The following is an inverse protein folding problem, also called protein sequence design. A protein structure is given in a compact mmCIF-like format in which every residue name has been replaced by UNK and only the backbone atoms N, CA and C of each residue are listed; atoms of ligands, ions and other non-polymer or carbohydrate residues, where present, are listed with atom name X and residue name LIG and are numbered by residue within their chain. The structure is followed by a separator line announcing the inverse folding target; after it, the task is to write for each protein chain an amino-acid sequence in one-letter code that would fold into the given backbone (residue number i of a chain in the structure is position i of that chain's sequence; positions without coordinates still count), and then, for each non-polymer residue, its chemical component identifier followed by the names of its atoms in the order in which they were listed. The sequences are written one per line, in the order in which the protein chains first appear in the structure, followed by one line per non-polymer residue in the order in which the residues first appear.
data_IF_947733180336
#
_entry.id   IF_947733180336
#
_cell.length_a   1.000
_cell.length_b   1.000
_cell.length_c   1.000
_cell.angle_alpha   90.00
_cell.angle_beta   90.00
_cell.angle_gamma   90.00
#
_symmetry.space_group_name_H-M   'P 1'
#
loop_
_entity.id
_entity.type
_entity.pdbx_description
1 polymer ?
#
# COMPACT_ATOMS: atom_id res chain seq x y z
N UNK A 1 -8.41 -25.36 -25.16
CA UNK A 1 -7.08 -24.86 -25.71
C UNK A 1 -6.74 -23.72 -24.29
N UNK A 2 -5.59 -24.38 -23.56
CA UNK A 2 -5.17 -23.90 -22.57
C UNK A 2 -3.74 -23.14 -22.93
N UNK A 3 -3.79 -21.90 -22.59
CA UNK A 3 -2.82 -21.06 -23.44
C UNK A 3 -1.75 -21.10 -21.64
N UNK A 4 -0.96 -21.60 -22.07
CA UNK A 4 0.40 -21.73 -21.21
C UNK A 4 1.31 -20.20 -21.39
N UNK A 5 0.93 -19.11 -20.91
CA UNK A 5 1.90 -18.22 -20.82
C UNK A 5 3.06 -18.82 -20.03
N UNK A 6 4.01 -19.11 -20.54
CA UNK A 6 5.43 -19.27 -20.05
C UNK A 6 6.19 -17.51 -19.20
N UNK A 7 5.37 -16.66 -18.29
CA UNK A 7 5.97 -16.01 -17.37
C UNK A 7 6.95 -16.20 -16.82
N UNK A 8 8.23 -15.99 -16.85
CA UNK A 8 9.59 -16.63 -16.24
C UNK A 8 9.82 -14.99 -14.99
N UNK A 9 9.69 -15.13 -13.38
CA UNK A 9 9.73 -14.20 -12.67
C UNK A 9 11.11 -13.92 -13.09
N UNK A 10 12.20 -14.11 -14.23
CA UNK A 10 13.50 -14.21 -13.56
C UNK A 10 14.51 -12.75 -14.23
N UNK A 11 13.57 -11.88 -15.04
CA UNK A 11 14.09 -10.94 -15.22
C UNK A 11 13.74 -9.06 -14.39
N UNK A 12 12.66 -9.58 -13.51
CA UNK A 12 12.86 -8.29 -12.70
C UNK A 12 13.23 -8.23 -11.51
N UNK A 13 14.73 -8.51 -11.74
CA UNK A 13 15.50 -8.60 -10.21
C UNK A 13 15.56 -8.00 -9.37
N UNK A 14 15.86 -8.65 -8.00
CA UNK A 14 16.32 -8.23 -6.60
C UNK A 14 17.59 -7.04 -6.59
N UNK A 15 18.16 -7.19 -7.92
CA UNK A 15 19.27 -6.06 -8.16
C UNK A 15 18.44 -4.55 -8.27
N UNK A 16 17.48 -4.83 -8.91
CA UNK A 16 16.13 -2.89 -9.16
C UNK A 16 16.07 -2.81 -7.98
N UNK A 17 15.49 -3.62 -7.11
CA UNK A 17 15.06 -2.86 -5.43
C UNK A 17 16.40 -2.69 -4.58
N UNK A 18 17.59 -3.19 -4.71
CA UNK A 18 19.19 -2.79 -4.15
C UNK A 18 18.95 -1.49 -4.90
N UNK A 19 18.78 -1.19 -5.97
CA UNK A 19 19.43 0.32 -6.31
C UNK A 19 18.74 1.03 -5.79
N UNK A 20 17.50 1.13 -5.34
CA UNK A 20 16.76 2.08 -5.10
C UNK A 20 16.14 2.13 -3.63
N UNK A 21 16.34 0.94 -3.10
CA UNK A 21 16.31 0.52 -1.25
C UNK A 21 17.11 -0.04 -0.90
N UNK A 22 17.92 0.31 -0.23
CA UNK A 22 19.38 -0.07 0.12
C UNK A 22 18.66 -0.64 1.75
N UNK A 23 18.44 -2.32 1.71
CA UNK A 23 17.46 -2.65 2.08
C UNK A 23 18.17 -4.15 2.94
N UNK A 24 17.90 -4.79 4.20
CA UNK A 24 19.07 -5.91 4.23
C UNK A 24 18.52 -6.98 3.54
N UNK A 25 19.56 -7.88 3.58
CA UNK A 25 19.02 -9.05 2.70
C UNK A 25 17.78 -9.50 3.39
N UNK A 26 17.44 -9.91 4.56
CA UNK A 26 16.02 -10.45 5.39
C UNK A 26 14.84 -9.86 4.73
N UNK A 27 14.63 -8.25 4.47
CA UNK A 27 14.02 -7.76 3.88
C UNK A 27 13.66 -8.09 2.37
N UNK A 28 14.85 -8.10 1.60
CA UNK A 28 14.66 -8.28 0.41
C UNK A 28 13.60 -9.64 0.13
N UNK A 29 14.35 -10.70 1.03
CA UNK A 29 13.91 -12.06 1.03
C UNK A 29 12.45 -11.90 1.24
N UNK A 30 11.75 -11.40 2.15
CA UNK A 30 10.21 -10.76 2.41
C UNK A 30 9.69 -9.90 1.47
N UNK A 31 10.41 -9.49 1.18
CA UNK A 31 9.25 -9.00 -0.27
C UNK A 31 9.02 -10.00 -1.56
N UNK A 32 10.17 -10.84 -1.49
CA UNK A 32 9.91 -11.67 -2.67
C UNK A 32 9.03 -13.06 -2.42
N UNK A 33 9.08 -12.93 -0.89
CA UNK A 33 8.23 -14.27 -0.60
C UNK A 33 6.41 -13.06 -0.73
N UNK A 34 6.50 -11.79 -0.30
CA UNK A 34 5.33 -11.64 -0.61
C UNK A 34 4.82 -11.40 -2.21
N UNK A 35 5.98 -10.72 -3.06
CA UNK A 35 5.50 -11.00 -4.62
C UNK A 35 5.03 -12.56 -4.79
N UNK A 36 5.61 -13.92 -4.42
CA UNK A 36 5.36 -14.80 -4.83
C UNK A 36 4.01 -15.35 -4.12
N UNK A 37 3.77 -14.69 -3.54
CA UNK A 37 2.56 -15.13 -2.58
C UNK A 37 1.13 -14.05 -3.86
N UNK A 38 1.62 -13.10 -3.83
CA UNK A 38 0.96 -12.52 -4.67
C UNK A 38 0.53 -12.87 -5.76
N UNK A 39 1.62 -12.96 -6.41
CA UNK A 39 1.36 -13.70 -7.78
C UNK A 39 0.39 -14.81 -7.71
N UNK A 40 0.78 -16.21 -7.55
CA UNK A 40 0.50 -17.52 -6.72
C UNK A 40 -1.77 -16.88 -6.60
N UNK A 41 -1.91 -16.01 -5.53
CA UNK A 41 -3.27 -15.88 -5.42
C UNK A 41 -3.97 -14.99 -6.15
N UNK A 42 -3.52 -14.08 -7.01
CA UNK A 42 -3.49 -13.46 -8.32
C UNK A 42 -4.63 -14.69 -9.11
N UNK A 43 -4.02 -15.73 -9.75
CA UNK A 43 -4.45 -17.24 -10.12
C UNK A 43 -5.85 -17.13 -9.86
N UNK A 44 -6.27 -16.55 -8.68
CA UNK A 44 -7.60 -17.24 -7.83
C UNK A 44 -8.49 -16.05 -7.30
N UNK A 45 -7.93 -15.14 -6.90
CA UNK A 45 -8.42 -13.91 -6.63
C UNK A 45 -7.92 -13.18 -7.10
N UNK A 46 -8.71 -11.22 -7.49
CA UNK A 46 -8.16 -10.48 -8.05
C UNK A 46 -7.98 -9.14 -7.24
N UNK A 47 -6.32 -9.55 -7.00
CA UNK A 47 -5.44 -8.86 -5.64
C UNK A 47 -4.96 -7.12 -6.96
N UNK A 48 -4.94 -7.65 -7.95
CA UNK A 48 -4.08 -6.53 -8.29
C UNK A 48 -4.42 -6.26 -10.20
N UNK A 49 -4.16 -5.47 -10.83
CA UNK A 49 -4.68 -5.72 -12.46
C UNK A 49 -3.79 -6.75 -13.41
N UNK A 50 -4.03 -7.28 -13.95
CA UNK A 50 -3.54 -8.22 -14.90
C UNK A 50 -2.12 -7.98 -15.67
N UNK A 51 -2.70 -6.93 -15.92
CA UNK A 51 -1.95 -5.74 -17.43
C UNK A 51 -1.01 -5.43 -16.44
N UNK A 52 -0.65 -5.25 -15.05
CA UNK A 52 0.57 -4.46 -13.95
C UNK A 52 1.49 -5.77 -13.41
N UNK A 53 1.10 -7.12 -14.05
CA UNK A 53 1.82 -8.44 -13.10
C UNK A 53 3.48 -7.98 -13.93
N UNK A 54 3.60 -8.19 -15.12
CA UNK A 54 4.89 -8.12 -15.40
C UNK A 54 5.51 -6.76 -14.80
N UNK A 55 5.30 -6.19 -14.58
CA UNK A 55 5.75 -4.59 -13.85
C UNK A 55 5.84 -4.22 -11.86
N UNK A 56 5.08 -5.89 -12.00
CA UNK A 56 4.64 -6.05 -10.21
C UNK A 56 5.76 -5.37 -9.30
N UNK A 57 7.03 -5.50 -9.42
CA UNK A 57 8.41 -4.70 -8.72
C UNK A 57 8.12 -2.95 -8.87
N UNK A 58 7.79 -2.84 -9.98
CA UNK A 58 8.30 -1.14 -10.24
C UNK A 58 6.56 -0.33 -9.84
N UNK A 59 5.73 -1.26 -10.17
CA UNK A 59 4.14 -0.91 -10.30
C UNK A 59 3.45 -1.00 -8.91
N UNK A 60 4.02 -1.55 -7.96
CA UNK A 60 3.13 -2.08 -7.10
C UNK A 60 4.40 -2.14 -5.65
N UNK A 61 5.54 -2.91 -5.96
CA UNK A 61 6.70 -2.71 -4.62
C UNK A 61 7.18 -1.51 -4.66
N UNK A 62 7.62 -0.68 -5.17
CA UNK A 62 8.70 0.14 -5.60
C UNK A 62 7.72 1.32 -5.43
N UNK A 63 6.27 1.50 -5.91
CA UNK A 63 5.37 2.61 -6.06
C UNK A 63 4.69 2.64 -3.94
N UNK A 64 4.70 1.59 -3.82
CA UNK A 64 4.72 1.43 -1.81
C UNK A 64 5.86 1.93 -1.24
N UNK A 65 6.61 1.35 -1.39
CA UNK A 65 8.09 1.63 -0.68
C UNK A 65 8.36 2.86 -0.63
N UNK A 66 8.30 3.98 -1.57
CA UNK A 66 8.58 5.41 -1.52
C UNK A 66 7.90 5.91 -0.47
N UNK A 67 6.88 5.33 -0.04
CA UNK A 67 5.96 6.56 1.13
C UNK A 67 7.27 6.34 2.32
N UNK A 68 8.31 5.22 2.24
CA UNK A 68 9.16 5.37 3.56
C UNK A 68 9.82 6.48 3.96
N UNK A 69 10.39 7.16 2.86
CA UNK A 69 11.13 8.37 2.43
C UNK A 69 9.69 9.56 3.20
N UNK A 70 8.82 9.56 3.28
CA UNK A 70 7.97 10.58 3.75
C UNK A 70 7.39 10.18 5.20
N UNK A 71 7.71 8.69 5.51
CA UNK A 71 7.53 8.55 6.92
C UNK A 71 8.39 9.12 8.21
N UNK A 72 7.88 9.48 9.22
CA UNK A 72 8.88 9.47 10.63
C UNK A 72 9.73 8.68 10.60
N UNK A 73 11.07 8.85 11.21
CA UNK A 73 11.79 8.13 11.90
C UNK A 73 11.53 7.34 13.09
N UNK A 74 10.88 7.91 13.91
CA UNK A 74 9.93 7.08 15.29
C UNK A 74 8.82 6.71 14.85
N UNK A 75 9.00 5.92 15.55
CA UNK A 75 7.44 4.67 15.61
C UNK A 75 6.38 5.06 15.65
N UNK A 76 5.44 4.67 14.72
CA UNK A 76 4.19 5.70 14.75
C UNK A 76 3.02 4.50 13.98
N UNK A 77 1.84 5.05 14.75
CA UNK A 77 0.82 4.42 14.12
C UNK A 77 -0.27 4.76 13.04
N UNK A 78 0.23 3.75 11.67
CA UNK A 78 -0.07 4.14 10.44
C UNK A 78 -1.78 3.47 9.88
N UNK A 79 -2.79 3.68 9.60
CA UNK A 79 -3.10 3.16 8.85
C UNK A 79 -3.94 3.08 7.79
N UNK A 80 -3.72 1.56 6.88
CA UNK A 80 -3.68 2.19 5.09
C UNK A 80 -5.05 0.94 5.16
N UNK A 81 -5.91 2.41 4.92
CA UNK A 81 -7.34 2.43 3.95
C UNK A 81 -7.25 1.30 2.47
N UNK A 82 -8.53 0.68 2.44
CA UNK A 82 -8.76 -0.19 1.73
C UNK A 82 -7.19 -0.86 1.27
N UNK A 83 -6.57 -1.43 2.00
CA UNK A 83 -5.71 -2.21 1.80
C UNK A 83 -5.58 -3.78 0.43
N UNK A 84 -6.49 -3.61 0.35
CA UNK A 84 -6.23 -4.79 -1.21
C UNK A 84 -5.66 -6.07 -0.73
N UNK A 85 -4.30 -5.43 -1.94
CA UNK A 85 -3.43 -7.14 -1.76
C UNK A 85 -2.66 -6.46 -0.42
N UNK A 86 -2.96 -5.71 0.37
CA UNK A 86 -1.94 -5.23 1.33
C UNK A 86 -0.83 -3.91 0.43
N UNK A 87 -1.30 -3.37 -0.10
CA UNK A 87 -0.42 -2.47 -0.82
C UNK A 87 -0.79 -0.49 -0.73
N UNK A 88 -0.67 -0.05 0.17
CA UNK A 88 1.05 -0.16 0.34
C UNK A 88 1.17 -0.80 1.98
N UNK A 89 0.28 -1.36 2.56
CA UNK A 89 0.10 -1.45 4.34
C UNK A 89 1.29 -2.65 4.95
N UNK A 90 1.27 -3.92 3.84
CA UNK A 90 2.10 -4.95 3.79
C UNK A 90 3.34 -4.42 3.57
N UNK A 91 3.99 -3.81 2.26
CA UNK A 91 5.20 -3.75 1.95
C UNK A 91 5.70 -2.48 2.98
N UNK A 92 4.56 -1.58 4.00
CA UNK A 92 5.31 -0.83 5.11
C UNK A 92 5.46 -1.44 6.04
N UNK A 93 4.97 -2.21 6.58
CA UNK A 93 5.10 -3.52 7.71
C UNK A 93 6.09 -3.88 7.24
N UNK A 94 6.50 -4.72 6.51
CA UNK A 94 8.05 -5.39 5.54
C UNK A 94 9.34 -4.29 5.98
N UNK A 95 9.07 -2.87 5.71
CA UNK A 95 10.19 -2.43 5.45
C UNK A 95 10.41 -1.44 7.02
N UNK A 96 9.62 -1.48 7.39
CA UNK A 96 9.50 -0.66 8.77
C UNK A 96 9.16 -0.80 10.38
N UNK A 97 9.39 0.12 10.97
CA UNK A 97 8.96 -0.45 12.33
C UNK A 97 7.02 -0.02 12.87
N UNK A 98 6.87 0.58 12.33
CA UNK A 98 5.61 1.46 12.44
C UNK A 98 4.52 0.25 12.86
N UNK A 99 3.34 0.29 13.56
CA UNK A 99 2.47 -0.72 13.80
C UNK A 99 1.29 0.00 12.84
N UNK A 100 1.18 -1.00 11.80
CA UNK A 100 0.17 -0.95 10.51
C UNK A 100 -0.99 -1.44 10.94
N UNK A 101 -2.21 -1.30 10.65
CA UNK A 101 -3.08 -0.78 10.84
C UNK A 101 -3.90 -1.08 9.32
N UNK A 102 -4.46 -2.57 8.85
CA UNK A 102 -4.68 -2.86 7.62
C UNK A 102 -6.31 -2.96 7.26
N UNK A 103 -7.28 -2.05 7.00
CA UNK A 103 -8.58 -2.46 6.21
C UNK A 103 -8.60 -2.64 5.45
N UNK A 104 -9.66 -3.61 5.26
CA UNK A 104 -10.39 -4.00 4.09
C UNK A 104 -11.48 -5.30 4.44
N UNK A 105 -12.64 -4.78 3.58
CA UNK A 105 -13.41 -5.73 3.64
C UNK A 105 -14.14 -6.59 3.04
N UNK A 106 -13.00 -7.43 2.33
CA UNK A 106 -13.13 -8.00 1.19
C UNK A 106 -12.70 -9.52 2.09
N UNK A 107 -13.25 -10.85 2.80
CA UNK A 107 -12.37 -11.21 3.44
C UNK A 107 -11.85 -12.49 2.92
N UNK A 108 -11.59 -12.59 1.30
CA UNK A 108 -10.35 -13.03 0.57
C UNK A 108 -9.24 -12.23 0.81
N UNK A 109 -9.71 -11.14 0.03
CA UNK A 109 -8.01 -10.14 0.60
C UNK A 109 -7.28 -10.40 1.94
N UNK A 110 -8.19 -10.37 3.06
CA UNK A 110 -7.76 -10.01 4.51
C UNK A 110 -7.23 -12.04 4.89
N UNK A 111 -7.67 -12.78 4.06
CA UNK A 111 -7.17 -14.13 3.95
C UNK A 111 -6.06 -14.51 3.66
N UNK A 112 -5.96 -13.55 1.80
CA UNK A 112 -4.37 -13.11 1.44
C UNK A 112 -3.90 -12.53 2.29
N UNK A 113 -3.76 -11.07 2.93
CA UNK A 113 -2.79 -10.74 3.90
C UNK A 113 -2.41 -11.22 5.28
N UNK A 114 -2.85 -12.02 5.65
CA UNK A 114 -3.31 -12.81 6.63
C UNK A 114 -1.84 -13.69 6.19
N UNK A 115 -2.23 -14.65 4.98
CA UNK A 115 -1.06 -15.22 4.77
C UNK A 115 0.07 -14.73 4.31
N UNK A 116 0.54 -14.00 3.88
CA UNK A 116 1.24 -12.71 3.42
C UNK A 116 1.90 -11.84 4.91
N UNK A 117 1.61 -11.63 5.71
CA UNK A 117 1.96 -11.43 6.84
C UNK A 117 2.81 -12.37 7.92
N UNK A 118 2.30 -13.55 7.73
CA UNK A 118 2.43 -14.63 8.20
C UNK A 118 4.03 -16.01 7.49
N UNK A 119 3.81 -15.59 6.36
CA UNK A 119 4.61 -16.46 5.66
C UNK A 119 6.22 -15.20 5.53
N UNK A 120 5.86 -14.07 5.27
CA UNK A 120 6.96 -12.96 5.68
C UNK A 120 7.41 -12.82 7.12
N UNK A 121 6.77 -13.38 8.32
CA UNK A 121 7.33 -13.03 9.80
C UNK A 121 6.98 -11.43 9.82
N UNK A 122 5.88 -11.04 9.16
CA UNK A 122 5.98 -9.26 9.52
C UNK A 122 4.55 -9.23 10.35
N UNK A 123 4.33 -8.29 11.24
CA UNK A 123 3.16 -8.09 11.88
C UNK A 123 2.15 -6.86 11.75
N UNK A 124 0.95 -7.00 11.47
CA UNK A 124 0.16 -5.57 11.48
C UNK A 124 -1.22 -6.33 11.84
N UNK A 125 -1.74 -5.18 12.57
CA UNK A 125 -3.78 -5.63 12.39
C UNK A 125 -4.48 -5.17 11.47
N UNK A 126 -5.07 -6.09 11.46
CA UNK A 126 -6.15 -6.78 10.42
C UNK A 126 -7.54 -6.42 10.67
N UNK A 127 -8.31 -5.17 9.83
CA UNK A 127 -9.48 -5.09 10.37
C UNK A 127 -10.47 -5.46 9.30
N UNK A 128 -11.67 -6.34 9.09
CA UNK A 128 -11.94 -7.41 8.36
C UNK A 128 -13.17 -5.98 8.53
N UNK A 129 -13.34 -5.11 7.84
CA UNK A 129 -14.90 -4.44 8.27
C UNK A 129 -14.74 -3.17 6.90
N UNK A 130 -15.51 -2.15 6.63
CA UNK A 130 -15.53 -1.28 6.20
C UNK A 130 -14.82 0.05 6.84
N UNK A 131 -13.99 0.81 5.99
CA UNK A 131 -13.54 1.94 6.71
C UNK A 131 -14.52 2.58 7.90
N UNK A 132 -15.93 3.09 7.20
CA UNK A 132 -16.58 4.19 7.93
C UNK A 132 -16.83 3.01 9.41
N UNK A 133 -16.83 2.05 9.65
CA UNK A 133 -17.28 1.36 10.67
C UNK A 133 -15.96 1.34 11.54
N UNK A 134 -14.93 1.39 11.02
CA UNK A 134 -13.63 1.34 12.47
C UNK A 134 -13.57 2.10 13.03
N UNK A 135 -13.31 1.83 15.03
CA UNK A 135 -13.08 2.69 15.52
C UNK A 135 -12.05 3.44 15.72
N UNK A 136 -12.55 4.60 16.03
CA UNK A 136 -11.28 5.70 15.95
C UNK A 136 -9.97 5.77 16.53
N UNK A 137 -9.44 5.13 15.89
CA UNK A 137 -7.56 4.05 16.06
C UNK A 137 -6.48 5.57 16.51
N UNK A 138 -7.00 6.69 16.12
CA UNK A 138 -6.06 7.86 15.73
C UNK A 138 -4.53 7.89 15.74
N UNK A 139 -4.90 7.07 14.62
CA UNK A 139 -3.26 6.94 13.26
C UNK A 139 -2.49 8.11 13.42
N UNK A 140 -1.38 8.58 13.78
CA UNK A 140 -0.32 9.62 13.25
C UNK A 140 -0.61 9.78 11.51
N UNK A 141 -0.85 8.66 11.10
CA UNK A 141 -0.57 8.63 9.17
C UNK A 141 -1.59 7.26 8.99
N UNK A 142 -2.53 8.21 7.54
CA UNK A 142 -3.09 7.48 6.95
C UNK A 142 -2.74 7.26 5.46
N UNK A 143 -2.57 6.26 4.72
CA UNK A 143 -2.47 5.69 3.73
C UNK A 143 -3.73 5.01 2.92
N UNK A 144 -3.17 5.42 1.64
CA UNK A 144 -4.45 4.95 1.14
C UNK A 144 -3.90 4.57 -0.64
N UNK A 145 -4.18 3.60 -1.56
CA UNK A 145 -3.79 3.15 -2.65
C UNK A 145 -5.26 3.02 -3.74
N UNK A 146 -5.05 3.63 -4.67
CA UNK A 146 -6.15 3.33 -5.49
C UNK A 146 -7.67 2.69 -5.22
N UNK A 147 -8.16 3.51 -3.96
CA UNK A 147 -9.54 3.30 -3.34
C UNK A 147 -10.55 4.20 -3.99
N UNK A 148 -10.03 5.58 -3.98
CA UNK A 148 -11.29 5.97 -3.98
C UNK A 148 -10.66 7.52 -4.91
N UNK A 149 -11.23 8.71 -5.23
CA UNK A 149 -11.14 10.12 -5.42
C UNK A 149 -10.63 11.06 -4.40
N UNK A 150 -10.17 11.65 -4.16
CA UNK A 150 -9.11 12.24 -3.17
C UNK A 150 -10.48 12.65 -2.22
N UNK A 151 -11.70 13.67 -2.29
CA UNK A 151 -12.38 14.26 -1.77
C UNK A 151 -12.90 13.03 -0.94
N UNK A 152 -12.98 11.66 -1.73
CA UNK A 152 -13.83 10.25 -0.44
C UNK A 152 -12.75 9.95 0.27
N UNK A 153 -11.77 10.07 -0.15
CA UNK A 153 -10.77 9.72 0.71
C UNK A 153 -10.34 10.42 1.86
N UNK A 154 -10.99 11.61 2.29
CA UNK A 154 -10.64 12.77 3.35
C UNK A 154 -11.87 12.49 4.14
N UNK A 155 -13.54 12.38 3.34
CA UNK A 155 -14.28 11.93 3.74
C UNK A 155 -14.31 10.76 4.37
N UNK A 156 -14.15 9.58 3.75
CA UNK A 156 -13.34 8.42 4.79
C UNK A 156 -12.75 8.17 5.53
N UNK A 157 -11.55 8.87 5.77
CA UNK A 157 -10.80 9.04 6.70
C UNK A 157 -11.31 10.49 7.82
N UNK A 158 -12.41 10.59 7.82
CA UNK A 158 -13.62 11.58 9.12
C UNK A 158 -13.07 11.16 10.21
N UNK A 159 -13.33 10.12 10.27
CA UNK A 159 -13.87 9.41 11.59
C UNK A 159 -12.41 9.30 12.43
N UNK A 160 -11.39 9.29 12.00
CA UNK A 160 -9.98 9.18 12.27
C UNK A 160 -9.05 10.46 12.19
N UNK A 161 -9.65 11.82 12.21
CA UNK A 161 -9.60 12.52 11.93
C UNK A 161 -8.44 13.23 13.53
N UNK A 162 -7.51 13.79 13.39
CA UNK A 162 -7.29 14.11 14.76
C UNK A 162 -6.34 15.77 14.21
N UNK A 163 -5.63 16.45 15.01
CA UNK A 163 -5.17 17.73 14.58
C UNK A 163 -3.70 17.36 14.05
N UNK A 164 -2.89 16.30 14.50
CA UNK A 164 -1.61 15.81 13.63
C UNK A 164 -1.41 14.94 12.68
N UNK A 165 -2.61 14.41 12.38
CA UNK A 165 -2.79 13.59 11.14
C UNK A 165 -2.44 14.10 10.07
N UNK A 166 -1.15 12.87 9.44
CA UNK A 166 -0.52 13.18 7.72
C UNK A 166 -1.65 12.18 7.14
N UNK A 167 -1.89 12.59 5.66
CA UNK A 167 -2.33 12.01 4.88
C UNK A 167 -1.29 11.66 3.57
N UNK A 168 -0.85 10.39 3.31
CA UNK A 168 0.34 10.28 2.26
C UNK A 168 -0.92 9.37 1.35
N UNK A 169 -1.39 9.89 0.31
CA UNK A 169 -2.48 8.98 -0.58
C UNK A 169 -1.21 8.88 -2.34
N UNK A 170 -1.55 7.70 -2.32
CA UNK A 170 -0.90 7.00 -3.66
C UNK A 170 -1.80 7.06 -4.87
N UNK A 171 -1.51 8.31 -5.51
CA UNK A 171 -2.22 8.79 -6.56
C UNK A 171 -2.02 8.32 -8.09
N UNK A 172 -2.52 8.27 -8.79
CA UNK A 172 -1.89 8.74 -10.45
C UNK A 172 -2.26 9.68 -11.05
N UNK A 173 -2.29 9.87 -12.25
CA UNK A 173 -2.16 11.47 -13.37
C UNK A 173 -3.01 12.42 -12.57
N UNK A 174 -4.30 11.90 -12.23
CA UNK A 174 -5.11 12.87 -11.62
C UNK A 174 -4.76 13.46 -10.63
N UNK A 175 -4.08 13.07 -9.56
CA UNK A 175 -3.42 13.66 -8.32
C UNK A 175 -3.88 15.17 -8.43
N UNK A 176 -3.02 16.12 -9.18
CA UNK A 176 -3.21 17.70 -9.02
C UNK A 176 -4.20 17.87 -9.76
N UNK A 177 -5.34 17.64 -10.70
CA UNK A 177 -6.94 17.86 -10.54
C UNK A 177 -7.72 17.71 -9.87
N UNK A 178 -7.12 16.39 -9.24
CA UNK A 178 -8.47 16.12 -7.93
C UNK A 178 -8.21 17.27 -6.84
N UNK A 179 -6.50 17.10 -6.24
CA UNK A 179 -6.22 18.44 -5.37
C UNK A 179 -6.44 19.68 -5.73
N UNK A 180 -6.65 20.66 -6.90
CA UNK A 180 -7.69 21.70 -6.96
C UNK A 180 -8.92 21.50 -7.12
N UNK A 181 -9.89 20.68 -7.09
CA UNK A 181 -11.27 20.45 -6.92
C UNK A 181 -12.13 20.34 -5.56
N UNK A 182 -10.72 20.22 -4.76
CA UNK A 182 -10.99 19.87 -2.89
C UNK A 182 -11.80 21.43 -2.42
N UNK A 183 -12.62 21.03 -1.75
CA UNK A 183 -13.02 22.47 -1.10
C UNK A 183 -12.07 22.47 0.03
N UNK A 184 -11.78 24.07 -0.19
CA UNK A 184 -11.30 24.98 0.76
C UNK A 184 -11.22 24.67 2.09
N UNK A 185 -10.04 24.34 3.16
CA UNK A 185 -9.95 23.47 4.39
C UNK A 185 -9.25 24.61 4.76
N UNK A 186 -9.17 25.58 5.60
CA UNK A 186 -8.10 26.15 5.99
C UNK A 186 -7.19 25.68 7.34
N UNK A 187 -7.33 24.54 7.98
CA UNK A 187 -6.61 23.53 8.68
C UNK A 187 -6.03 22.32 7.98
N UNK A 188 -5.74 22.46 6.00
CA UNK A 188 -5.30 21.52 5.58
C UNK A 188 -4.25 22.15 4.50
N UNK A 189 -3.49 21.52 4.88
CA UNK A 189 -2.31 22.19 3.52
C UNK A 189 -2.27 20.66 2.60
N UNK A 190 -1.97 20.43 1.66
CA UNK A 190 -1.97 19.61 0.58
C UNK A 190 -1.08 19.65 -0.30
N UNK A 191 0.27 18.78 -0.81
CA UNK A 191 0.54 18.68 -2.37
C UNK A 191 0.69 18.11 -2.57
N UNK A 192 1.22 17.80 -4.31
CA UNK A 192 1.79 16.32 -5.13
C UNK A 192 3.38 16.13 -4.58
N UNK A 193 3.38 15.33 -4.41
CA UNK A 193 5.13 14.71 -4.41
C UNK A 193 5.06 13.84 -5.70
N UNK A 194 6.08 14.33 -5.82
CA UNK A 194 6.70 13.16 -7.60
C UNK A 194 6.59 11.97 -7.20
N UNK A 195 6.46 11.11 -7.95
CA UNK A 195 6.65 9.67 -7.59
C UNK A 195 7.91 9.08 -8.15
N UNK A 196 8.10 7.84 -7.79
CA UNK A 196 9.36 7.80 -7.64
C UNK A 196 9.24 6.59 -9.11
N UNK A 197 7.29 5.84 -9.67
CA UNK A 197 7.28 5.12 -10.60
C UNK A 197 6.95 5.69 -11.63
N UNK A 198 6.27 7.32 -11.57
CA UNK A 198 5.78 7.85 -12.51
C UNK A 198 6.78 8.64 -13.45
N UNK A 199 6.94 7.99 -14.74
CA UNK A 199 8.16 8.56 -15.50
C UNK A 199 7.01 9.14 -17.20
#
# INVERSE_FOLDING_TARGET
MAIRTSWRPEETSLEKIGDFLDVPRETQEKLDCYVQLLIKWQARINLISSKTLPEIWHRHILDSAQLVSYLPKTPSVILDMGSGAGLPGVILAILTRHQLHLVESDSRKIAFMRTALRETGTSAILHEQRMETVPALRPDIITARALAPLSQLITLASGQHHEKIEYLFLKGREAKQELTTLPACPKMEAECLPSMTDS
#
